data_IF_385189524217
#
_entry.id   IF_385189524217
#
_cell.length_a   1.000
_cell.length_b   1.000
_cell.length_c   1.000
_cell.angle_alpha   90.00
_cell.angle_beta   90.00
_cell.angle_gamma   90.00
#
_symmetry.space_group_name_H-M   'P 1'
#
loop_
_entity.id
_entity.type
_entity.pdbx_description
1 polymer ?
#
# COMPACT_ATOMS: atom_id res chain seq x y z
N UNK A 1 -1.63 -13.56 48.91
CA UNK A 1 -1.63 -12.08 48.23
C UNK A 1 -2.17 -12.09 46.59
N UNK A 2 -2.92 -13.50 46.18
CA UNK A 2 -3.16 -13.87 45.07
C UNK A 2 -4.30 -13.47 44.27
N UNK A 3 -4.65 -12.06 44.80
CA UNK A 3 -5.92 -11.65 44.29
C UNK A 3 -5.97 -10.35 43.05
N UNK A 4 -4.21 -9.96 42.90
CA UNK A 4 -4.20 -8.74 42.15
C UNK A 4 -3.62 -9.03 40.64
N UNK A 5 -3.02 -10.15 40.47
CA UNK A 5 -3.01 -10.97 39.28
C UNK A 5 -4.27 -10.89 38.20
N UNK A 6 -4.95 -11.71 39.28
CA UNK A 6 -6.60 -12.67 38.97
C UNK A 6 -7.50 -11.58 38.30
N UNK A 7 -7.35 -9.88 39.25
CA UNK A 7 -7.66 -8.87 39.00
C UNK A 7 -7.56 -7.82 37.53
N UNK A 8 -5.89 -8.26 37.73
CA UNK A 8 -5.50 -7.57 36.37
C UNK A 8 -5.52 -8.39 35.06
N UNK A 9 -5.71 -9.54 34.99
CA UNK A 9 -5.59 -10.79 34.12
C UNK A 9 -7.24 -10.29 33.56
N UNK A 10 -8.35 -10.01 34.53
CA UNK A 10 -9.88 -9.80 34.58
C UNK A 10 -9.65 -8.46 33.74
N UNK A 11 -9.34 -7.52 34.27
CA UNK A 11 -9.09 -6.37 33.66
C UNK A 11 -8.63 -6.25 32.21
N UNK A 12 -7.41 -6.94 31.89
CA UNK A 12 -6.61 -6.90 30.57
C UNK A 12 -7.96 -7.97 29.72
N UNK A 13 -8.55 -9.00 30.09
CA UNK A 13 -9.53 -9.95 29.46
C UNK A 13 -11.00 -9.37 30.07
N UNK A 14 -10.90 -7.99 30.23
CA UNK A 14 -12.66 -7.07 30.17
C UNK A 14 -12.84 -7.06 29.16
N UNK A 15 -13.70 -7.85 28.25
CA UNK A 15 -14.45 -8.28 27.46
C UNK A 15 -14.80 -7.22 26.45
N UNK A 16 -15.25 -5.67 26.79
CA UNK A 16 -15.82 -4.74 26.38
C UNK A 16 -15.00 -3.59 26.42
N UNK A 17 -14.03 -3.91 25.09
CA UNK A 17 -14.37 -2.88 24.56
C UNK A 17 -13.11 -2.35 23.22
N UNK A 18 -11.77 -2.02 24.04
CA UNK A 18 -10.69 -2.12 23.56
C UNK A 18 -9.72 -2.83 22.79
N UNK A 19 -9.48 -4.61 23.48
CA UNK A 19 -9.00 -5.51 23.16
C UNK A 19 -9.56 -5.97 21.87
N UNK A 20 -11.09 -6.15 21.99
CA UNK A 20 -11.72 -7.26 20.90
C UNK A 20 -11.74 -6.13 19.90
N UNK A 21 -11.52 -4.63 19.93
CA UNK A 21 -11.82 -3.92 18.63
C UNK A 21 -10.46 -3.77 17.97
N UNK A 22 -9.03 -4.04 18.66
CA UNK A 22 -7.49 -4.15 18.35
C UNK A 22 -7.79 -5.58 17.19
N UNK A 23 -7.93 -6.60 17.91
CA UNK A 23 -8.20 -7.52 17.44
C UNK A 23 -9.14 -8.10 16.00
N UNK A 24 -10.58 -7.64 15.99
CA UNK A 24 -10.88 -7.37 15.17
C UNK A 24 -10.66 -6.59 14.09
N UNK A 25 -9.96 -5.52 14.10
CA UNK A 25 -9.23 -4.73 13.43
C UNK A 25 -8.22 -5.66 12.67
N UNK A 26 -7.56 -6.24 13.40
CA UNK A 26 -5.88 -7.13 12.70
C UNK A 26 -6.84 -8.42 12.13
N UNK A 27 -8.02 -8.67 12.70
CA UNK A 27 -8.53 -9.94 11.35
C UNK A 27 -8.88 -9.13 10.33
N UNK A 28 -9.80 -8.35 10.06
CA UNK A 28 -9.71 -7.08 9.34
C UNK A 28 -8.93 -7.26 8.20
N UNK A 29 -8.12 -6.07 8.87
CA UNK A 29 -6.67 -6.48 8.33
C UNK A 29 -6.13 -7.46 7.17
N UNK A 30 -5.79 -8.69 7.96
CA UNK A 30 -5.49 -10.02 7.36
C UNK A 30 -6.47 -10.34 6.51
N UNK A 31 -7.67 -10.51 6.50
CA UNK A 31 -8.85 -11.14 5.58
C UNK A 31 -8.70 -9.78 3.97
N UNK A 32 -8.46 -8.66 4.27
CA UNK A 32 -8.37 -7.79 3.29
C UNK A 32 -6.94 -8.06 2.78
N UNK A 33 -6.03 -7.95 3.22
CA UNK A 33 -4.66 -8.89 3.08
C UNK A 33 -5.08 -9.94 2.17
N UNK A 34 -4.97 -11.30 2.64
CA UNK A 34 -5.32 -12.20 1.85
C UNK A 34 -6.41 -11.99 0.63
N UNK A 35 -7.25 -11.55 0.56
CA UNK A 35 -8.45 -10.63 -0.77
C UNK A 35 -7.22 -10.37 -1.55
N UNK A 36 -6.27 -9.05 -1.49
CA UNK A 36 -5.45 -8.53 -1.76
C UNK A 36 -4.69 -9.88 -2.69
N UNK A 37 -4.20 -10.46 -2.05
CA UNK A 37 -3.14 -11.50 -2.63
C UNK A 37 -3.54 -12.04 -3.53
N UNK A 38 -4.74 -12.95 -3.51
CA UNK A 38 -5.86 -13.53 -4.26
C UNK A 38 -6.18 -13.11 -5.62
N UNK A 39 -6.38 -11.88 -4.93
CA UNK A 39 -6.65 -10.78 -6.42
C UNK A 39 -5.39 -10.33 -7.38
N UNK A 40 -4.26 -10.45 -6.72
CA UNK A 40 -3.44 -9.50 -7.35
C UNK A 40 -2.67 -11.06 -7.98
N UNK A 41 -2.99 -12.17 -8.05
CA UNK A 41 -2.50 -13.63 -9.30
C UNK A 41 -2.14 -12.77 -9.86
N UNK A 42 -3.47 -12.34 -11.05
CA UNK A 42 -3.24 -11.59 -12.28
C UNK A 42 -2.48 -10.48 -12.09
N UNK A 43 -1.49 -10.19 -13.04
CA UNK A 43 -0.74 -9.28 -13.09
C UNK A 43 -1.28 -7.99 -12.89
N UNK A 44 -1.96 -7.79 -14.28
CA UNK A 44 -2.93 -7.05 -14.91
C UNK A 44 -4.36 -6.61 -14.16
N UNK A 45 -4.64 -7.24 -12.72
CA UNK A 45 -5.54 -6.92 -11.76
C UNK A 45 -4.85 -6.11 -10.32
N UNK A 46 -3.74 -5.84 -10.20
CA UNK A 46 -2.74 -5.49 -9.09
C UNK A 46 -3.49 -3.83 -9.20
N UNK A 47 -3.71 -3.28 -9.98
CA UNK A 47 -4.23 -1.73 -9.97
C UNK A 47 -5.37 -1.80 -9.53
N UNK A 48 -6.61 -2.89 -9.96
CA UNK A 48 -7.67 -2.80 -9.43
C UNK A 48 -7.76 -3.20 -7.46
N UNK A 49 -6.75 -4.36 -7.32
CA UNK A 49 -6.55 -4.94 -5.93
C UNK A 49 -5.53 -3.51 -5.09
N UNK A 50 -5.19 -2.72 -5.26
CA UNK A 50 -4.37 -1.58 -4.94
C UNK A 50 -5.48 -0.64 -4.28
N UNK A 51 -6.55 -0.01 -5.79
CA UNK A 51 -7.30 0.43 -5.26
C UNK A 51 -8.85 0.12 -4.33
N UNK A 52 -8.68 -1.32 -4.43
CA UNK A 52 -10.00 -2.17 -3.30
C UNK A 52 -9.23 -2.01 -1.82
N UNK A 53 -8.13 -2.33 -1.69
CA UNK A 53 -7.19 -2.55 -0.96
C UNK A 53 -7.57 -0.88 0.34
N UNK A 54 -7.30 -0.13 -0.41
CA UNK A 54 -7.21 1.47 0.26
C UNK A 54 -8.86 1.70 0.42
N UNK A 55 -9.82 1.55 -0.35
CA UNK A 55 -11.34 1.95 -0.18
C UNK A 55 -11.62 1.18 0.88
N UNK A 56 -11.27 -0.59 1.10
CA UNK A 56 -11.42 -1.14 2.19
C UNK A 56 -11.28 -0.85 3.65
N UNK A 57 -9.57 -0.41 3.31
CA UNK A 57 -8.70 0.11 4.39
C UNK A 57 -9.64 1.25 5.42
N UNK A 58 -10.06 2.57 4.33
CA UNK A 58 -10.66 3.63 4.73
C UNK A 58 -11.90 3.64 5.60
N UNK A 59 -12.47 2.31 4.94
CA UNK A 59 -13.86 2.06 6.13
C UNK A 59 -13.61 1.46 6.79
N UNK A 60 -12.42 0.32 6.90
CA UNK A 60 -12.37 -0.21 7.96
C UNK A 60 -11.81 0.74 8.99
N UNK A 61 -11.07 1.61 9.11
CA UNK A 61 -10.38 2.80 9.89
C UNK A 61 -11.46 3.44 10.49
N UNK A 62 -12.54 3.83 9.60
CA UNK A 62 -14.00 5.16 10.05
C UNK A 62 -14.96 4.21 10.54
N UNK A 63 -15.07 2.83 10.22
CA UNK A 63 -16.27 1.87 10.86
C UNK A 63 -16.07 1.26 11.74
N UNK A 64 -16.70 0.80 13.05
CA UNK A 64 -16.63 -0.33 13.95
C UNK A 64 -16.94 -1.20 13.45
N UNK A 65 -17.68 -2.02 12.77
CA UNK A 65 -17.69 -3.28 11.90
C UNK A 65 -18.04 -2.95 10.60
N UNK A 66 -17.00 -3.81 9.79
CA UNK A 66 -17.21 -3.57 8.28
C UNK A 66 -17.28 -5.19 7.35
N UNK A 67 -18.41 -5.41 7.00
CA UNK A 67 -17.91 -6.83 6.27
C UNK A 67 -16.91 -6.63 4.84
N UNK A 68 -15.83 -6.98 5.13
CA UNK A 68 -14.60 -7.17 4.25
C UNK A 68 -14.63 -7.27 3.30
N UNK A 69 -14.86 -8.40 2.80
CA UNK A 69 -15.36 -9.37 1.95
C UNK A 69 -15.79 -8.94 0.98
N UNK A 70 -17.57 -8.14 1.63
CA UNK A 70 -18.33 -7.56 0.71
C UNK A 70 -18.12 -6.29 -0.07
N UNK A 71 -17.01 -5.66 1.35
CA UNK A 71 -16.58 -4.58 0.31
C UNK A 71 -15.75 -4.30 -0.63
N UNK A 72 -14.60 -5.10 -0.23
CA UNK A 72 -13.64 -5.44 -1.49
C UNK A 72 -13.98 -6.07 -2.74
N UNK A 73 -15.12 -7.05 -2.83
CA UNK A 73 -15.76 -7.52 -3.91
C UNK A 73 -16.54 -5.99 -4.48
N UNK A 74 -17.03 -5.47 -3.67
CA UNK A 74 -17.93 -4.46 -4.53
C UNK A 74 -16.74 -2.95 -4.89
N UNK A 75 -15.79 -2.66 -4.15
CA UNK A 75 -14.61 -1.88 -5.08
C UNK A 75 -14.13 -2.38 -5.95
N UNK A 76 -13.58 -3.71 -5.76
CA UNK A 76 -13.18 -4.66 -7.10
C UNK A 76 -14.31 -4.16 -8.63
N UNK A 77 -15.38 -4.39 -8.34
CA UNK A 77 -16.19 -4.41 -9.60
C UNK A 77 -16.90 -2.68 -10.01
N UNK A 78 -16.87 -1.81 -8.87
CA UNK A 78 -16.47 -0.53 -9.16
C UNK A 78 -15.34 0.20 -9.77
N UNK A 79 -14.16 0.04 -9.60
CA UNK A 79 -13.21 0.21 -9.75
C UNK A 79 -12.57 -0.20 -10.87
N UNK A 80 -13.23 -1.29 -11.88
CA UNK A 80 -12.15 -2.19 -12.51
C UNK A 80 -11.68 -1.97 -13.33
N UNK A 81 -13.05 -0.32 -14.54
CA UNK A 81 -12.13 0.57 -15.68
C UNK A 81 -10.65 1.07 -15.08
N UNK A 82 -11.05 1.83 -14.03
CA UNK A 82 -9.84 2.82 -13.65
C UNK A 82 -8.89 1.94 -13.22
N UNK A 83 -8.75 1.03 -12.21
CA UNK A 83 -7.30 0.34 -11.26
C UNK A 83 -7.03 -0.64 -12.82
N UNK A 84 -8.03 -0.75 -13.75
CA UNK A 84 -6.92 -1.84 -14.84
C UNK A 84 -5.78 -0.51 -15.90
N UNK A 85 -7.06 0.53 -16.01
CA UNK A 85 -5.98 1.29 -16.55
C UNK A 85 -5.15 1.78 -16.30
N UNK A 86 -5.43 2.43 -14.27
CA UNK A 86 -3.68 2.78 -13.76
C UNK A 86 -2.76 1.39 -13.74
N UNK A 87 -3.20 0.32 -13.36
CA UNK A 87 -2.55 -0.99 -13.30
C UNK A 87 -1.60 -0.88 -14.39
N UNK A 88 -1.94 -0.95 -15.89
CA UNK A 88 -1.36 -0.92 -16.81
C UNK A 88 -0.45 0.06 -17.56
N UNK A 89 -0.75 1.48 -16.91
CA UNK A 89 0.07 2.45 -16.87
C UNK A 89 1.12 2.13 -16.31
N UNK A 90 1.10 2.02 -14.68
CA UNK A 90 2.15 1.62 -13.94
C UNK A 90 3.12 0.78 -14.87
N UNK A 91 2.84 -0.06 -15.15
CA UNK A 91 3.50 -1.88 -15.58
C UNK A 91 3.97 -1.21 -16.42
N UNK A 92 3.25 -0.22 -17.61
CA UNK A 92 3.68 -0.17 -19.03
C UNK A 92 5.34 0.97 -18.56
N UNK A 93 5.10 1.94 -17.73
CA UNK A 93 6.05 2.54 -17.57
C UNK A 93 7.57 2.14 -16.00
N UNK A 94 7.28 1.14 -15.96
CA UNK A 94 7.71 0.54 -14.70
C UNK A 94 8.56 -0.38 -15.86
N UNK A 95 7.95 -1.24 -16.72
CA UNK A 95 8.41 -2.67 -17.21
C UNK A 95 9.50 -1.67 -18.59
N UNK A 96 8.98 -0.37 -19.25
CA UNK A 96 10.20 0.36 -20.41
C UNK A 96 11.36 0.55 -19.67
N UNK A 97 11.29 1.07 -18.37
CA UNK A 97 12.59 1.67 -17.59
C UNK A 97 13.38 0.08 -16.88
N UNK A 98 12.47 -0.89 -16.61
CA UNK A 98 13.00 -1.93 -16.34
C UNK A 98 14.02 -2.84 -17.24
N UNK A 99 12.97 -2.66 -18.53
CA UNK A 99 13.92 -3.21 -19.92
C UNK A 99 15.09 -2.50 -20.29
N UNK A 100 14.95 -1.02 -20.22
CA UNK A 100 16.18 -0.11 -20.66
C UNK A 100 17.37 -0.26 -19.10
N UNK A 101 16.68 -0.70 -18.45
CA UNK A 101 18.19 -1.13 -17.04
C UNK A 101 18.81 -2.31 -17.66
N UNK A 102 18.38 -3.56 -17.59
CA UNK A 102 18.22 -4.74 -17.78
C UNK A 102 19.66 -5.02 -19.04
N UNK A 103 18.56 -4.12 -20.35
CA UNK A 103 19.76 -3.91 -21.48
C UNK A 103 21.23 -3.34 -21.53
N UNK A 104 21.09 -2.14 -20.95
CA UNK A 104 22.03 -1.50 -20.19
C UNK A 104 22.94 -2.24 -19.01
N UNK A 105 22.31 -2.93 -18.69
CA UNK A 105 23.09 -3.73 -17.47
C UNK A 105 24.76 -4.14 -17.50
N UNK A 106 24.74 -4.91 -18.70
CA UNK A 106 26.23 -5.34 -18.87
C UNK A 106 27.30 -3.87 -19.70
N UNK A 107 26.97 -2.91 -20.10
CA UNK A 107 27.40 -1.65 -20.47
C UNK A 107 27.69 -0.82 -19.19
N UNK A 108 29.41 -0.34 -19.47
CA UNK A 108 30.37 0.36 -18.11
C UNK A 108 30.91 1.55 -18.63
N UNK A 109 30.39 1.87 -19.90
CA UNK A 109 30.60 3.12 -20.44
C UNK A 109 29.89 4.61 -19.83
N UNK A 110 30.68 5.53 -19.48
CA UNK A 110 30.13 6.76 -18.29
C UNK A 110 28.52 6.68 -18.61
N UNK A 111 28.11 7.37 -20.06
CA UNK A 111 27.17 7.24 -20.38
C UNK A 111 26.03 6.41 -20.16
N UNK A 112 26.24 5.35 -19.89
CA UNK A 112 25.44 4.09 -19.64
C UNK A 112 25.16 4.03 -18.31
N UNK A 113 25.96 4.46 -17.44
CA UNK A 113 25.84 4.67 -16.24
C UNK A 113 25.28 5.99 -15.47
N UNK A 114 25.24 7.26 -16.45
CA UNK A 114 24.12 8.42 -16.34
C UNK A 114 22.91 8.02 -16.46
N UNK A 115 22.99 7.10 -17.59
CA UNK A 115 21.32 6.72 -18.27
C UNK A 115 20.35 5.36 -17.24
N UNK A 116 21.57 4.82 -16.58
CA UNK A 116 20.92 3.52 -15.85
C UNK A 116 20.44 4.55 -14.40
N UNK A 117 21.11 5.45 -13.77
CA UNK A 117 20.73 6.29 -12.45
C UNK A 117 19.58 7.15 -12.90
N UNK A 118 19.79 7.86 -14.16
CA UNK A 118 18.18 8.37 -14.81
C UNK A 118 16.61 7.29 -14.67
N UNK A 119 17.10 6.37 -15.25
CA UNK A 119 16.06 4.78 -15.07
C UNK A 119 15.50 4.74 -14.00
N UNK A 120 16.53 4.56 -12.79
CA UNK A 120 16.07 4.08 -11.35
C UNK A 120 15.73 5.47 -10.99
N UNK A 121 15.95 6.49 -11.14
CA UNK A 121 15.22 8.09 -10.85
C UNK A 121 13.89 7.92 -11.20
N UNK A 122 13.56 7.65 -12.32
CA UNK A 122 11.93 7.55 -13.08
C UNK A 122 11.47 5.90 -12.31
N UNK A 123 12.15 5.10 -11.90
CA UNK A 123 11.12 3.76 -11.47
C UNK A 123 10.72 4.67 -9.67
N UNK A 124 11.42 5.21 -9.57
CA UNK A 124 11.26 5.76 -7.72
C UNK A 124 10.28 6.61 -8.13
N UNK A 125 10.61 7.61 -8.99
CA UNK A 125 9.76 8.97 -9.22
C UNK A 125 8.03 8.19 -9.59
N UNK A 126 7.98 7.37 -10.40
CA UNK A 126 6.84 6.54 -10.82
C UNK A 126 5.93 5.71 -9.58
N UNK A 127 6.79 5.33 -8.91
CA UNK A 127 6.74 4.34 -7.70
C UNK A 127 5.76 5.31 -6.51
N UNK A 128 6.23 6.80 -6.53
CA UNK A 128 5.75 7.12 -5.39
C UNK A 128 4.86 8.56 -6.21
N UNK A 129 4.51 8.34 -6.91
CA UNK A 129 3.65 9.11 -8.04
C UNK A 129 2.18 8.40 -7.61
N UNK A 130 2.12 6.55 -8.45
CA UNK A 130 1.70 5.50 -7.99
C UNK A 130 0.88 5.65 -6.97
N UNK A 131 1.93 5.30 -5.90
CA UNK A 131 1.79 5.58 -4.76
C UNK A 131 0.71 6.16 -3.72
N UNK A 132 0.47 7.64 -4.26
CA UNK A 132 -0.59 8.33 -4.20
C UNK A 132 -1.30 8.35 -5.31
N UNK A 133 -1.40 7.99 -6.08
CA UNK A 133 -2.87 7.60 -6.96
C UNK A 133 -3.76 7.31 -6.61
N UNK A 134 -3.03 5.59 -6.38
CA UNK A 134 -4.06 4.75 -5.78
C UNK A 134 -4.90 4.96 -4.52
N UNK A 135 -4.35 5.64 -3.50
CA UNK A 135 -5.45 5.69 -2.23
C UNK A 135 -6.25 7.38 -2.82
N UNK A 136 -5.82 7.88 -3.79
CA UNK A 136 -6.67 9.01 -4.39
C UNK A 136 -7.88 8.57 -4.67
N UNK A 137 -7.68 7.69 -5.77
CA UNK A 137 -8.69 6.65 -6.90
C UNK A 137 -9.49 6.03 -5.80
N UNK A 138 -9.17 5.49 -4.92
CA UNK A 138 -10.14 4.73 -4.07
C UNK A 138 -11.12 5.58 -3.12
N UNK A 139 -10.71 6.74 -3.12
CA UNK A 139 -11.51 7.54 -2.17
C UNK A 139 -12.20 9.09 -2.98
N UNK A 140 -12.18 9.09 -3.79
CA UNK A 140 -12.62 10.08 -5.21
C UNK A 140 -12.98 9.74 -6.19
N UNK A 141 -13.75 9.48 -6.61
CA UNK A 141 -14.52 9.29 -8.62
C UNK A 141 -14.20 10.01 -8.89
N UNK A 142 -12.86 10.01 -9.45
CA UNK A 142 -12.10 10.92 -10.76
C UNK A 142 -11.43 10.36 -11.55
N UNK A 143 -11.39 11.08 -13.01
CA UNK A 143 -10.67 10.50 -14.48
C UNK A 143 -9.59 10.38 -14.13
N UNK A 144 -8.60 9.24 -14.68
CA UNK A 144 -7.76 9.12 -14.56
C UNK A 144 -6.28 10.43 -14.88
N UNK A 145 -6.96 11.61 -16.02
CA UNK A 145 -6.21 12.35 -16.02
C UNK A 145 -6.21 13.44 -14.82
N UNK A 146 -7.13 13.51 -14.18
CA UNK A 146 -7.49 14.31 -12.84
C UNK A 146 -6.60 13.98 -11.61
N UNK A 147 -6.56 12.33 -12.01
CA UNK A 147 -5.84 11.22 -10.47
C UNK A 147 -4.51 11.74 -10.95
N UNK A 148 -3.98 12.05 -12.37
CA UNK A 148 -2.21 11.91 -12.29
C UNK A 148 -2.33 13.75 -11.97
N UNK A 149 -2.71 14.64 -12.43
CA UNK A 149 -2.83 15.76 -12.16
C UNK A 149 -2.49 16.36 -10.60
N UNK A 150 -3.73 16.04 -9.88
CA UNK A 150 -3.85 15.88 -8.30
C UNK A 150 -2.68 15.26 -7.32
N UNK A 151 -2.68 13.98 -8.39
CA UNK A 151 -1.23 12.97 -7.90
C UNK A 151 0.12 13.44 -7.74
N UNK A 152 0.91 14.34 -9.06
CA UNK A 152 1.37 15.19 -9.06
C UNK A 152 1.75 16.45 -8.30
N UNK A 153 1.12 16.90 -8.35
CA UNK A 153 0.76 18.03 -7.30
C UNK A 153 1.14 17.74 -6.07
N UNK A 154 0.41 16.46 -5.26
CA UNK A 154 0.43 15.77 -3.79
C UNK A 154 1.99 15.68 -3.99
N UNK A 155 2.40 14.40 -4.72
CA UNK A 155 3.60 14.87 -4.67
C UNK A 155 4.85 15.31 -4.57
N UNK A 156 4.47 16.62 -5.21
CA UNK A 156 5.17 17.63 -4.98
C UNK A 156 5.82 18.29 -3.67
N UNK A 157 4.22 18.69 -3.09
CA UNK A 157 4.19 18.93 -1.97
C UNK A 157 4.66 18.67 -0.82
N UNK A 158 4.70 17.29 -0.65
CA UNK A 158 4.61 16.24 0.55
C UNK A 158 5.79 14.97 0.03
N UNK A 159 6.58 15.52 -0.79
CA UNK A 159 8.04 14.83 -1.27
C UNK A 159 8.41 13.80 -0.34
N UNK A 160 9.33 14.82 1.18
CA UNK A 160 9.76 14.05 2.05
C UNK A 160 8.93 12.79 2.65
N UNK A 161 7.86 12.87 3.43
CA UNK A 161 6.89 11.91 3.45
C UNK A 161 6.95 10.87 2.58
N UNK A 162 6.70 10.90 1.17
CA UNK A 162 6.75 9.54 0.23
C UNK A 162 8.17 9.31 -0.08
N UNK A 163 9.12 9.73 0.31
CA UNK A 163 10.46 9.44 0.45
C UNK A 163 10.68 8.31 1.49
N UNK A 164 9.68 8.91 2.63
CA UNK A 164 10.67 8.37 3.94
C UNK A 164 9.63 6.89 4.02
N UNK A 165 8.34 6.69 3.47
CA UNK A 165 7.88 5.55 3.07
C UNK A 165 7.76 4.58 2.01
N UNK A 166 9.07 5.16 0.52
CA UNK A 166 9.91 4.36 0.40
C UNK A 166 10.49 3.87 0.87
N UNK A 167 11.37 4.63 1.91
CA UNK A 167 12.82 4.40 2.49
C UNK A 167 12.07 3.16 3.45
N UNK A 168 11.10 3.58 4.67
CA UNK A 168 10.66 2.31 5.16
C UNK A 168 11.11 1.07 4.78
N UNK A 169 9.93 0.85 3.19
CA UNK A 169 9.93 0.29 2.49
C UNK A 169 11.38 -0.66 2.36
N UNK A 170 11.94 0.05 1.78
CA UNK A 170 13.45 -0.53 1.54
C UNK A 170 14.06 -0.90 2.91
N UNK A 171 13.79 -0.42 3.93
CA UNK A 171 14.77 -1.13 4.95
C UNK A 171 13.87 -2.42 5.42
N UNK A 172 12.79 -2.41 5.31
CA UNK A 172 11.96 -3.63 5.82
C UNK A 172 12.47 -4.86 4.28
N UNK A 173 12.97 -4.44 3.40
CA UNK A 173 12.92 -5.67 2.33
C UNK A 173 14.29 -5.60 2.65
N UNK A 174 15.14 -4.82 3.50
CA UNK A 174 16.77 -5.05 3.79
C UNK A 174 16.97 -5.68 4.57
N UNK A 175 15.91 -5.45 5.90
CA UNK A 175 15.95 -6.49 6.70
C UNK A 175 15.36 -7.76 6.67
N UNK A 176 14.81 -8.42 5.87
CA UNK A 176 14.07 -9.23 5.52
C UNK A 176 14.95 -10.40 4.45
N UNK A 177 16.10 -9.44 3.68
CA UNK A 177 17.08 -10.30 3.02
C UNK A 177 18.62 -10.33 3.94
N UNK A 178 18.17 -9.82 4.89
CA UNK A 178 19.56 -10.54 5.92
C UNK A 178 19.22 -11.66 6.72
N UNK A 179 18.76 -12.84 6.77
CA UNK A 179 19.18 -13.86 6.81
C UNK A 179 18.39 -14.95 5.94
N UNK A 180 17.90 -16.62 5.77
CA UNK A 180 17.11 -16.87 5.44
C UNK A 180 16.34 -17.21 6.38
N UNK A 181 16.25 -17.88 7.34
CA UNK A 181 15.05 -17.93 8.46
C UNK A 181 14.43 -16.59 8.91
N UNK A 182 15.18 -15.25 8.43
CA UNK A 182 14.46 -13.76 8.59
C UNK A 182 13.18 -13.87 7.16
N UNK A 183 14.28 -13.93 5.95
CA UNK A 183 13.34 -13.96 5.32
C UNK A 183 12.12 -14.75 5.01
N UNK A 184 11.97 -16.13 5.58
CA UNK A 184 10.97 -16.95 5.27
C UNK A 184 9.89 -16.56 6.42
N UNK A 185 10.45 -15.76 7.34
CA UNK A 185 9.08 -16.05 8.66
C UNK A 185 8.78 -14.91 7.99
N UNK A 186 9.65 -13.68 7.39
CA UNK A 186 9.20 -12.54 7.76
C UNK A 186 8.42 -12.32 6.30
N UNK A 187 8.93 -12.93 5.49
CA UNK A 187 8.06 -12.94 3.98
C UNK A 187 6.75 -13.03 4.37
N UNK A 188 6.37 -14.78 5.12
CA UNK A 188 4.83 -15.14 5.61
C UNK A 188 4.70 -13.58 6.61
N UNK A 189 4.91 -12.72 6.80
CA UNK A 189 4.08 -11.91 7.92
C UNK A 189 3.99 -10.75 7.18
N UNK A 190 4.66 -10.24 6.10
CA UNK A 190 4.82 -9.20 5.17
C UNK A 190 3.29 -10.06 4.96
N UNK A 191 3.68 -11.40 3.89
CA UNK A 191 2.26 -11.48 2.65
C UNK A 191 0.77 -11.59 3.31
N UNK A 192 1.09 -11.98 5.61
CA UNK A 192 -0.38 -11.81 6.09
C UNK A 192 -1.46 -10.37 6.31
N UNK A 193 -0.16 -9.14 6.83
CA UNK A 193 -0.62 -8.48 7.16
C UNK A 193 0.46 -7.28 6.11
N UNK A 194 1.29 -7.19 6.15
CA UNK A 194 2.12 -6.39 5.64
C UNK A 194 2.08 -5.13 4.35
N UNK A 195 1.33 -5.61 3.60
CA UNK A 195 0.71 -4.68 2.73
C UNK A 195 -0.95 -3.71 2.63
N UNK A 196 -1.34 -4.27 3.82
CA UNK A 196 -2.55 -3.56 4.26
C UNK A 196 -2.57 -2.76 6.08
N UNK A 197 -0.87 -3.22 6.43
CA UNK A 197 -0.40 -2.53 7.41
C UNK A 197 0.29 -1.05 6.49
N UNK A 198 1.08 -1.48 6.23
CA UNK A 198 1.74 -0.21 4.98
C UNK A 198 0.65 0.99 4.25
N UNK A 199 -0.85 -0.08 3.83
CA UNK A 199 -1.77 0.93 3.54
C UNK A 199 -2.31 1.69 4.48
N UNK A 200 -2.58 0.93 5.66
CA UNK A 200 -3.15 1.71 6.96
C UNK A 200 -2.31 2.82 7.31
N UNK A 201 -1.19 2.49 7.59
CA UNK A 201 0.11 3.81 8.18
C UNK A 201 -0.08 4.86 7.32
N UNK A 202 -0.62 4.46 6.05
CA UNK A 202 -0.55 6.04 5.07
C UNK A 202 -1.61 6.67 4.85
N UNK A 203 -2.75 6.28 5.12
CA UNK A 203 -3.95 6.46 5.54
C UNK A 203 -3.92 7.76 6.14
N UNK A 204 -3.41 7.92 7.38
CA UNK A 204 -3.95 9.10 8.14
C UNK A 204 -2.53 10.45 7.50
N UNK A 205 -2.56 10.06 6.46
CA UNK A 205 -1.54 11.07 6.05
C UNK A 205 -2.41 11.61 5.10
N UNK A 206 -3.12 10.17 4.27
CA UNK A 206 -3.62 10.93 3.05
C UNK A 206 -5.02 11.62 3.46
N UNK A 207 -5.46 11.16 4.59
CA UNK A 207 -6.85 12.30 5.79
C UNK A 207 -6.27 13.37 5.76
N UNK A 208 -5.26 13.40 6.43
CA UNK A 208 -4.45 15.42 6.89
C UNK A 208 -4.63 15.98 5.42
N UNK A 209 -4.14 15.49 3.98
CA UNK A 209 -3.87 16.08 2.91
C UNK A 209 -5.62 16.08 2.04
N UNK A 210 -6.35 15.34 2.41
CA UNK A 210 -7.72 15.22 1.63
C UNK A 210 -8.82 16.38 2.77
N UNK A 211 -8.42 16.11 3.29
CA UNK A 211 -9.16 17.54 4.66
C UNK A 211 -8.42 18.92 3.98
N UNK A 212 -7.48 19.31 3.20
CA UNK A 212 -6.85 20.60 2.91
C UNK A 212 -8.06 20.72 1.75
N UNK A 213 -8.07 19.50 0.92
CA UNK A 213 -8.43 19.94 -0.20
C UNK A 213 -10.36 19.33 -0.04
N UNK A 214 -10.73 19.80 0.59
CA UNK A 214 -12.00 19.62 0.61
C UNK A 214 -13.57 20.84 1.07
N UNK A 215 -12.30 21.87 0.83
CA UNK A 215 -12.09 23.45 1.59
C UNK A 215 -12.81 24.09 -0.18
#
# INVERSE_FOLDING_TARGET
MENKSSQLVKSIFNTDNLFMRICEKILDLVTVNLLFLLSCLPLVTIGIAKISLYETLFEIKGARRVKVTAMYMQAFRKNWKVGLKLGLLELLLVGISLFDLVLFWKQETMLFQMLKATCIGVIIFTSLLFLCIYPLAAKFEMTVKDLLQTGLIMVSLHFPWFFLMIALLAVIVFFLSSSGFVLLLGFTLFVLVGFAALGFLQLPIMETIFNKYKR
#
